data_IF_574751964303
#
_entry.id   IF_574751964303
#
_cell.length_a   1.000
_cell.length_b   1.000
_cell.length_c   1.000
_cell.angle_alpha   90.00
_cell.angle_beta   90.00
_cell.angle_gamma   90.00
#
_symmetry.space_group_name_H-M   'P 1'
#
loop_
_entity.id
_entity.type
_entity.pdbx_description
1 polymer ?
#
# COMPACT_ATOMS: atom_id res chain seq x y z
N UNK A 1 7.09 0.91 -11.08
CA UNK A 1 6.75 -0.42 -11.24
C UNK A 1 6.61 -1.96 -10.36
N UNK A 2 7.43 -1.42 -9.16
CA UNK A 2 7.49 -1.82 -8.19
C UNK A 2 6.91 -2.50 -7.10
N UNK A 3 5.87 -1.12 -6.94
CA UNK A 3 4.77 -1.46 -5.78
C UNK A 3 3.76 -2.16 -6.17
N UNK A 4 3.28 -1.87 -7.05
CA UNK A 4 1.80 -2.61 -7.46
C UNK A 4 1.86 -4.23 -8.39
N UNK A 5 3.16 -4.70 -8.29
CA UNK A 5 3.67 -5.74 -8.49
C UNK A 5 3.67 -6.71 -6.88
N UNK A 6 4.30 -5.91 -6.04
CA UNK A 6 4.35 -6.26 -4.79
C UNK A 6 2.97 -7.11 -3.88
N UNK A 7 2.28 -6.43 -4.35
CA UNK A 7 0.87 -6.28 -3.62
C UNK A 7 0.19 -7.58 -5.04
N UNK A 8 0.12 -7.50 -5.84
CA UNK A 8 -0.33 -8.63 -7.22
C UNK A 8 0.18 -9.87 -6.70
N UNK A 9 1.27 -9.99 -6.30
CA UNK A 9 2.84 -10.81 -5.92
C UNK A 9 2.35 -11.42 -4.64
N UNK A 10 2.06 -10.73 -4.01
CA UNK A 10 1.35 -11.26 -2.42
C UNK A 10 -0.08 -12.13 -2.62
N UNK A 11 -1.13 -11.22 -3.46
CA UNK A 11 -2.31 -11.93 -3.16
C UNK A 11 -2.63 -12.98 -4.51
N UNK A 12 -1.55 -13.09 -5.41
CA UNK A 12 -1.30 -13.86 -6.45
C UNK A 12 -0.88 -15.47 -5.74
N UNK A 13 0.09 -15.20 -5.31
CA UNK A 13 1.19 -15.87 -4.72
C UNK A 13 0.71 -17.04 -3.55
N UNK A 14 -0.38 -16.24 -2.66
CA UNK A 14 -1.09 -16.88 -1.24
C UNK A 14 -2.04 -18.22 -2.22
N UNK A 15 -3.03 -18.05 -3.26
CA UNK A 15 -3.97 -18.69 -3.81
C UNK A 15 -3.03 -19.57 -4.32
N UNK A 16 -1.77 -19.43 -5.13
CA UNK A 16 -1.52 -20.55 -5.67
C UNK A 16 -0.44 -21.49 -4.88
N UNK A 17 -0.31 -20.99 -3.69
CA UNK A 17 0.66 -21.77 -2.66
C UNK A 17 -0.25 -22.64 -1.99
N UNK A 18 -1.63 -21.87 -2.00
CA UNK A 18 -2.53 -22.59 -0.97
C UNK A 18 -3.29 -24.19 -1.88
N UNK A 19 -3.28 -23.64 -2.93
CA UNK A 19 -3.41 -24.82 -4.20
C UNK A 19 -2.66 -25.85 -4.02
N UNK A 20 -1.77 -25.74 -4.53
CA UNK A 20 0.12 -26.68 -4.33
C UNK A 20 -0.26 -27.29 -3.15
N UNK A 21 -0.51 -26.47 -1.86
CA UNK A 21 -0.26 -27.12 -0.64
C UNK A 21 -1.27 -28.37 -0.53
N UNK A 22 -3.02 -27.65 -0.93
CA UNK A 22 -4.31 -28.22 -0.64
C UNK A 22 -4.03 -29.87 -2.16
N UNK A 23 -3.47 -29.54 -2.96
CA UNK A 23 -3.03 -30.40 -4.04
C UNK A 23 -1.97 -31.40 -2.94
N UNK A 24 -0.64 -31.01 -2.51
CA UNK A 24 0.27 -31.87 -1.86
C UNK A 24 -0.53 -32.43 -0.43
N UNK A 25 -1.97 -32.23 -0.01
CA UNK A 25 -2.33 -33.07 1.46
C UNK A 25 -3.31 -33.79 0.75
N UNK A 26 -3.79 -33.92 -0.46
CA UNK A 26 -4.73 -35.13 -0.88
C UNK A 26 -3.82 -36.28 -0.69
N UNK A 27 -2.88 -36.36 -0.97
CA UNK A 27 -2.55 -37.75 -0.55
C UNK A 27 -2.13 -37.95 0.90
N UNK A 28 -2.17 -37.30 2.14
CA UNK A 28 -2.12 -37.06 3.49
C UNK A 28 -3.10 -38.07 4.32
N UNK A 29 -2.59 -39.54 4.49
CA UNK A 29 -3.70 -40.12 5.48
C UNK A 29 -2.60 -40.11 7.14
N UNK A 30 -3.33 -39.64 8.09
CA UNK A 30 -5.35 -39.80 7.73
C UNK A 30 -5.57 -38.49 7.73
N UNK A 31 -6.76 -38.72 7.92
CA UNK A 31 -8.07 -37.44 7.40
C UNK A 31 -7.90 -36.34 8.44
N UNK A 32 -7.54 -36.24 9.61
CA UNK A 32 -7.48 -35.77 10.63
C UNK A 32 -6.25 -34.77 10.65
N UNK A 33 -4.62 -35.18 9.82
CA UNK A 33 -4.30 -34.10 9.50
C UNK A 33 -4.11 -33.28 8.58
N UNK A 34 -5.01 -34.15 7.58
CA UNK A 34 -5.53 -32.99 6.24
C UNK A 34 -6.42 -31.90 6.67
N UNK A 35 -7.58 -32.01 7.49
CA UNK A 35 -8.02 -31.16 8.45
C UNK A 35 -7.54 -30.07 9.02
N UNK A 36 -6.17 -30.54 9.96
CA UNK A 36 -5.47 -29.54 10.58
C UNK A 36 -4.06 -28.80 9.50
N UNK A 37 -4.00 -29.34 8.58
CA UNK A 37 -3.27 -28.67 7.63
C UNK A 37 -3.93 -27.32 6.75
N UNK A 38 -5.33 -27.73 6.46
CA UNK A 38 -6.25 -27.13 6.00
C UNK A 38 -6.40 -25.84 6.76
N UNK A 39 -6.86 -26.22 8.28
CA UNK A 39 -7.11 -25.29 8.86
C UNK A 39 -5.88 -24.53 9.39
N UNK A 40 -4.83 -24.21 9.68
CA UNK A 40 -3.82 -23.47 9.53
C UNK A 40 -3.41 -22.98 8.27
N UNK A 41 -3.60 -23.50 7.14
CA UNK A 41 -3.65 -22.74 6.41
C UNK A 41 -4.48 -21.16 5.85
N UNK A 42 -5.73 -21.84 6.73
CA UNK A 42 -7.05 -20.86 6.38
C UNK A 42 -6.77 -20.02 7.72
N UNK A 43 -6.11 -20.36 8.50
CA UNK A 43 -6.46 -19.53 9.62
C UNK A 43 -4.96 -18.25 9.24
N UNK A 44 -3.45 -19.19 8.60
CA UNK A 44 -3.22 -17.91 8.50
C UNK A 44 -3.37 -17.13 6.89
N UNK A 45 -4.11 -17.83 6.09
CA UNK A 45 -4.71 -16.92 5.38
C UNK A 45 -6.01 -15.60 5.94
N UNK A 46 -6.86 -15.64 7.04
CA UNK A 46 -7.27 -14.81 7.15
C UNK A 46 -6.44 -14.10 8.02
N UNK A 47 -5.38 -14.92 9.00
CA UNK A 47 -4.52 -13.50 9.52
C UNK A 47 -3.84 -12.15 8.45
N UNK A 48 -3.19 -12.92 7.76
CA UNK A 48 -2.60 -12.24 6.47
C UNK A 48 -3.26 -11.13 6.21
N UNK A 49 -4.53 -11.21 6.05
CA UNK A 49 -5.60 -10.53 4.98
C UNK A 49 -6.03 -8.90 5.96
N UNK A 50 -5.85 -9.84 6.84
CA UNK A 50 -6.45 -8.77 8.57
C UNK A 50 -5.90 -7.53 8.83
N UNK A 51 -4.33 -8.25 8.53
CA UNK A 51 -2.99 -7.55 8.57
C UNK A 51 -2.78 -6.62 7.25
N UNK A 52 -3.31 -7.05 6.23
CA UNK A 52 -3.57 -5.73 5.32
C UNK A 52 -4.76 -5.14 5.24
N UNK A 53 -5.92 -5.56 5.81
CA UNK A 53 -6.71 -4.66 6.22
C UNK A 53 -6.74 -3.44 7.31
N UNK A 54 -5.67 -3.91 8.45
CA UNK A 54 -5.28 -3.17 9.05
C UNK A 54 -4.40 -1.79 8.57
N UNK A 55 -3.26 -2.19 8.02
CA UNK A 55 -2.52 -1.26 7.22
C UNK A 55 -3.41 -0.13 6.39
N UNK A 56 -4.33 -0.75 5.75
CA UNK A 56 -4.88 0.41 4.99
C UNK A 56 -5.76 1.25 5.68
N UNK A 57 -6.06 0.63 6.71
CA UNK A 57 -7.66 1.15 7.81
C UNK A 57 -6.94 2.58 8.04
N UNK A 58 -5.74 2.30 8.61
CA UNK A 58 -4.35 3.11 9.67
C UNK A 58 -4.10 4.49 8.50
N UNK A 59 -3.53 3.63 7.14
CA UNK A 59 -2.89 5.01 5.82
C UNK A 59 -4.18 5.66 5.52
N UNK A 60 -4.99 5.70 5.66
CA UNK A 60 -6.52 5.86 4.59
C UNK A 60 -6.49 7.56 5.06
N UNK A 61 -6.53 7.94 6.15
CA UNK A 61 -7.11 9.18 7.08
C UNK A 61 -5.67 9.73 6.31
N UNK A 62 -4.38 9.44 6.42
CA UNK A 62 -3.42 10.25 6.00
C UNK A 62 -3.47 10.63 4.48
N UNK A 63 -3.46 8.93 3.69
CA UNK A 63 -3.75 9.35 2.19
C UNK A 63 -4.84 10.61 1.49
N UNK A 64 -6.10 10.60 2.59
CA UNK A 64 -6.95 11.75 2.51
C UNK A 64 -6.73 12.81 2.50
N UNK A 65 -5.77 13.31 3.76
CA UNK A 65 -5.58 14.66 4.50
C UNK A 65 -4.06 15.31 3.14
N UNK A 66 -3.35 13.83 3.14
CA UNK A 66 -2.69 14.53 1.56
C UNK A 66 -3.07 14.88 0.62
N UNK A 67 -3.69 14.08 0.02
CA UNK A 67 -5.03 14.64 -1.40
C UNK A 67 -5.87 16.20 -1.40
N UNK A 68 -5.98 16.00 0.39
CA UNK A 68 -6.81 17.38 0.05
C UNK A 68 -6.13 18.57 0.49
N UNK A 69 -4.39 18.25 0.98
CA UNK A 69 -3.42 19.55 1.15
C UNK A 69 -3.45 19.92 -0.68
N UNK A 70 -2.74 18.78 -0.94
CA UNK A 70 -2.44 18.99 -2.55
C UNK A 70 -3.58 19.48 -3.48
N UNK A 71 -4.82 19.15 -3.35
CA UNK A 71 -5.67 19.79 -4.38
C UNK A 71 -6.34 21.50 -3.56
N UNK A 72 -5.94 21.73 -2.72
CA UNK A 72 -6.00 23.25 -2.18
C UNK A 72 -4.84 23.67 -3.09
N UNK A 73 -3.60 23.10 -2.39
CA UNK A 73 -2.21 23.71 -2.91
C UNK A 73 -2.67 24.06 -4.26
N UNK A 74 -2.93 23.26 -5.30
CA UNK A 74 -3.25 23.27 -6.64
C UNK A 74 -4.17 23.88 -6.88
N UNK A 75 -5.05 24.78 -6.24
CA UNK A 75 -6.18 25.31 -6.06
C UNK A 75 -5.92 26.78 -5.91
N UNK A 76 -5.13 27.39 -4.66
CA UNK A 76 -4.35 28.52 -4.66
C UNK A 76 -3.63 28.92 -5.70
N UNK A 77 -2.58 27.60 -5.96
CA UNK A 77 -1.71 28.03 -7.39
C UNK A 77 -2.43 28.85 -8.42
N UNK A 78 -3.66 27.97 -9.01
CA UNK A 78 -4.74 28.60 -9.81
C UNK A 78 -5.50 29.76 -9.84
N UNK A 79 -5.26 30.19 -8.48
CA UNK A 79 -5.58 31.39 -7.93
C UNK A 79 -4.55 32.81 -7.91
N UNK A 80 -3.37 32.40 -8.25
CA UNK A 80 -1.78 32.97 -8.20
C UNK A 80 -1.02 33.30 -7.09
N UNK A 81 -2.02 32.36 -6.17
CA UNK A 81 -1.09 32.61 -4.58
C UNK A 81 0.49 32.20 -4.77
N UNK A 82 1.24 32.55 -4.47
CA UNK A 82 2.82 32.02 -4.11
C UNK A 82 2.65 30.87 -3.04
N UNK A 83 2.96 29.71 -3.16
CA UNK A 83 2.89 28.60 -2.58
C UNK A 83 4.98 28.23 -2.73
N UNK A 84 5.79 28.25 -1.37
CA UNK A 84 7.26 27.78 -1.45
C UNK A 84 7.33 25.85 -1.39
N UNK A 85 6.45 25.43 -0.61
CA UNK A 85 6.38 24.40 -0.03
C UNK A 85 5.35 23.70 0.29
N UNK A 86 4.62 22.37 0.33
CA UNK A 86 3.29 21.77 0.62
C UNK A 86 4.20 20.56 1.65
N UNK A 87 3.75 20.64 2.78
CA UNK A 87 3.99 19.59 3.63
C UNK A 87 2.82 18.59 3.51
N UNK A 88 3.72 17.12 3.71
CA UNK A 88 2.68 15.99 3.38
C UNK A 88 2.99 15.15 4.13
N UNK A 89 1.86 13.98 4.96
CA UNK A 89 2.58 13.34 6.10
C UNK A 89 2.66 12.22 5.56
N UNK A 90 3.89 11.57 6.00
CA UNK A 90 4.24 10.02 5.78
C UNK A 90 3.67 9.01 6.05
N UNK A 91 3.41 7.81 5.60
CA UNK A 91 2.67 6.85 6.01
C UNK A 91 3.21 6.32 6.42
N UNK A 92 2.33 5.79 7.88
CA UNK A 92 3.33 5.17 9.09
C UNK A 92 3.51 3.95 8.56
N UNK A 93 3.13 3.13 7.74
CA UNK A 93 3.77 1.40 7.64
C UNK A 93 3.55 0.96 6.76
N UNK A 94 4.94 0.54 5.94
CA UNK A 94 5.26 -0.26 4.69
C UNK A 94 5.13 -1.67 5.05
N UNK A 95 5.17 -2.16 5.69
CA UNK A 95 5.09 -3.57 5.61
C UNK A 95 3.58 -4.41 5.30
N UNK A 96 2.35 -3.43 5.51
CA UNK A 96 0.70 -3.66 5.27
C UNK A 96 0.28 -3.25 3.88
N UNK A 97 0.97 -1.82 3.31
CA UNK A 97 0.54 -0.84 2.41
C UNK A 97 1.49 -1.16 1.39
N UNK A 98 2.31 -2.05 1.10
CA UNK A 98 3.72 -2.13 0.13
C UNK A 98 4.33 -1.23 0.42
N UNK A 99 5.34 -0.66 -0.86
CA UNK A 99 6.49 0.09 -0.66
C UNK A 99 6.28 1.61 -0.85
N UNK A 100 4.90 1.76 -0.67
CA UNK A 100 4.55 3.10 -1.10
C UNK A 100 5.22 4.21 0.41
N UNK A 101 4.88 3.51 1.24
CA UNK A 101 5.55 4.41 2.33
C UNK A 101 7.37 4.63 2.71
N UNK A 102 8.00 3.56 1.92
CA UNK A 102 9.51 3.96 2.26
C UNK A 102 9.93 4.39 0.41
N UNK A 103 8.99 5.13 0.26
CA UNK A 103 9.07 5.94 -1.37
C UNK A 103 8.55 7.25 -1.33
N UNK A 104 8.42 7.66 0.01
CA UNK A 104 8.14 9.03 -0.11
C UNK A 104 9.46 10.18 0.14
N UNK A 105 9.22 10.73 -0.42
CA UNK A 105 10.20 11.70 -0.09
C UNK A 105 11.56 11.55 -1.59
N UNK A 106 11.47 10.47 -2.06
CA UNK A 106 12.52 10.41 -3.59
C UNK A 106 11.70 11.17 -4.47
N UNK A 107 12.80 11.89 -5.21
CA UNK A 107 12.62 12.68 -6.09
C UNK A 107 11.56 12.33 -7.44
N UNK A 108 11.64 10.66 -8.00
CA UNK A 108 10.75 10.86 -8.81
C UNK A 108 9.42 10.80 -8.53
N UNK A 109 8.87 10.19 -7.00
CA UNK A 109 7.49 10.23 -6.50
C UNK A 109 7.39 11.81 -6.73
N UNK A 110 8.02 12.55 -5.82
CA UNK A 110 7.81 14.09 -5.95
C UNK A 110 7.40 14.55 -7.08
N UNK A 111 8.49 14.38 -8.13
CA UNK A 111 8.05 15.17 -9.84
C UNK A 111 6.43 14.24 -9.89
N UNK A 112 6.45 13.20 -9.85
CA UNK A 112 4.71 12.34 -10.50
C UNK A 112 3.64 12.97 -9.72
N UNK A 113 3.83 13.06 -8.05
CA UNK A 113 2.94 13.84 -7.61
C UNK A 113 2.60 15.14 -7.99
N UNK A 114 3.48 16.39 -8.27
CA UNK A 114 3.58 17.39 -9.31
C UNK A 114 2.61 17.19 -10.15
N UNK A 115 3.11 16.62 -10.95
CA UNK A 115 2.80 16.10 -12.09
C UNK A 115 1.24 15.65 -12.65
N UNK A 116 0.90 14.80 -11.51
CA UNK A 116 -0.26 14.48 -11.59
C UNK A 116 -1.01 15.64 -10.79
N UNK A 117 -0.90 16.41 -9.89
CA UNK A 117 -1.76 17.20 -9.04
C UNK A 117 -1.20 18.70 -10.02
N UNK A 118 -0.41 19.14 -11.47
CA UNK A 118 -0.18 20.05 -11.70
C UNK A 118 0.12 21.28 -11.09
N UNK A 119 1.23 20.67 -9.94
CA UNK A 119 2.01 21.56 -9.09
C UNK A 119 3.02 22.00 -10.31
N UNK A 120 3.45 23.23 -10.32
CA UNK A 120 4.87 23.35 -10.71
C UNK A 120 6.28 22.82 -10.18
N UNK A 121 7.64 22.71 -10.19
CA UNK A 121 8.46 21.73 -10.70
C UNK A 121 9.04 22.48 -9.50
N UNK A 122 9.19 24.01 -9.63
CA UNK A 122 9.91 24.45 -8.03
C UNK A 122 9.13 24.50 -6.76
N UNK A 123 8.04 24.03 -6.71
CA UNK A 123 7.49 23.86 -5.17
C UNK A 123 7.83 22.99 -4.68
N UNK A 124 8.29 22.78 -3.09
CA UNK A 124 8.96 21.55 -2.19
C UNK A 124 8.19 21.01 -1.63
N UNK A 125 7.94 19.33 -2.02
CA UNK A 125 6.96 18.84 -1.56
C UNK A 125 7.76 18.24 -0.26
N UNK A 126 7.48 18.35 1.23
CA UNK A 126 7.98 18.13 2.60
C UNK A 126 7.55 17.16 2.93
N UNK A 127 7.92 15.63 3.67
CA UNK A 127 6.99 14.69 4.20
C UNK A 127 8.15 14.53 5.55
N UNK A 128 6.56 15.02 6.56
CA UNK A 128 6.64 15.40 8.24
C UNK A 128 6.58 13.34 8.63
#
# INVERSE_FOLDING_TARGET
TGSRSRIFLRLSIFPVLAGMLAHAVEGVQPIALKKIILGLLLAGAVVNMGTILFGYQRNDPIHGLNQQTLISAQHNISQGQEIGTINLQKLENDLYTGAMPAMQGYEYINKWIKKYYRIPMEIELHWE
#
